data_IF_040117108199
#
_entry.id   IF_040117108199
#
_cell.length_a   1.000
_cell.length_b   1.000
_cell.length_c   1.000
_cell.angle_alpha   90.00
_cell.angle_beta   90.00
_cell.angle_gamma   90.00
#
_symmetry.space_group_name_H-M   'P 1'
#
loop_
_entity.id
_entity.type
_entity.pdbx_description
1 polymer ?
#
# COMPACT_ATOMS: atom_id res chain seq x y z
N UNK A 1 -2.71 -16.39 13.36
CA UNK A 1 -1.78 -15.04 13.66
C UNK A 1 -3.26 -14.50 14.06
N UNK A 2 -3.41 -13.66 15.24
CA UNK A 2 -4.30 -12.70 15.83
C UNK A 2 -4.41 -11.82 14.58
N UNK A 3 -5.66 -11.86 14.16
CA UNK A 3 -6.39 -10.29 12.85
C UNK A 3 -5.60 -8.85 13.60
N UNK A 4 -5.45 -8.84 14.57
CA UNK A 4 -5.03 -7.63 15.17
C UNK A 4 -2.94 -7.37 14.68
N UNK A 5 -2.58 -8.82 14.52
CA UNK A 5 -0.83 -8.44 14.44
C UNK A 5 -0.81 -8.17 12.91
N UNK A 6 -1.72 -8.39 11.95
CA UNK A 6 -2.25 -8.62 10.19
C UNK A 6 -2.62 -6.89 10.34
N UNK A 7 -3.49 -6.22 10.87
CA UNK A 7 -4.04 -4.67 11.24
C UNK A 7 -3.53 -3.98 11.21
N UNK A 8 -2.26 -4.15 12.61
CA UNK A 8 -1.72 -2.95 12.88
C UNK A 8 -0.47 -2.37 12.00
N UNK A 9 0.23 -2.87 11.06
CA UNK A 9 1.31 -2.08 10.46
C UNK A 9 0.54 -1.26 9.27
N UNK A 10 -1.15 -1.79 9.16
CA UNK A 10 -1.63 -0.98 8.21
C UNK A 10 -1.99 0.67 8.79
N UNK A 11 -3.13 0.24 10.08
CA UNK A 11 -3.05 1.37 11.05
C UNK A 11 -1.90 2.51 11.37
N UNK A 12 -0.70 1.71 11.46
CA UNK A 12 0.26 3.07 11.63
C UNK A 12 0.57 3.75 10.28
N UNK A 13 0.58 2.50 9.15
CA UNK A 13 1.21 3.29 7.95
C UNK A 13 0.39 4.26 7.74
N UNK A 14 -1.50 4.38 7.71
CA UNK A 14 -2.74 5.14 7.90
C UNK A 14 -2.44 6.55 8.65
N UNK A 15 -1.87 6.20 10.15
CA UNK A 15 -1.51 7.01 11.65
C UNK A 15 -0.05 8.04 10.65
N UNK A 16 0.41 7.56 10.18
CA UNK A 16 1.92 8.16 10.07
C UNK A 16 1.05 8.95 8.35
N UNK A 17 0.18 8.63 7.59
CA UNK A 17 0.04 9.69 6.24
C UNK A 17 -1.18 10.45 6.59
N UNK A 18 -1.84 10.58 8.11
CA UNK A 18 -2.55 10.92 8.72
C UNK A 18 -1.47 12.54 9.32
N UNK A 19 -0.54 12.64 9.83
CA UNK A 19 0.01 13.28 10.98
C UNK A 19 0.50 13.85 9.83
N UNK A 20 1.33 13.21 8.91
CA UNK A 20 2.68 14.16 7.96
C UNK A 20 1.76 15.46 6.93
N UNK A 21 0.19 14.81 7.06
CA UNK A 21 -0.13 15.80 6.19
C UNK A 21 -1.22 17.05 7.31
N UNK A 22 -0.82 17.13 8.05
CA UNK A 22 -0.75 18.45 9.07
C UNK A 22 -2.55 18.38 9.23
N UNK A 23 -3.20 17.42 9.05
CA UNK A 23 -4.80 17.78 9.67
C UNK A 23 -5.52 18.88 7.94
N UNK A 24 -4.84 18.57 7.20
CA UNK A 24 -5.52 19.98 5.83
C UNK A 24 -6.68 19.44 5.57
N UNK A 25 -7.06 18.25 5.85
CA UNK A 25 -8.48 17.85 6.03
C UNK A 25 -8.64 15.89 5.79
N UNK A 26 -9.86 15.34 6.20
CA UNK A 26 -10.28 14.17 6.84
C UNK A 26 -10.17 13.59 5.45
N UNK A 27 -10.92 14.17 4.83
CA UNK A 27 -10.80 14.14 2.93
C UNK A 27 -9.46 13.56 2.68
N UNK A 28 -9.04 14.22 2.30
CA UNK A 28 -7.46 13.90 1.93
C UNK A 28 -6.51 12.87 2.65
N UNK A 29 -6.46 13.11 3.41
CA UNK A 29 -6.16 11.92 4.26
C UNK A 29 -6.39 10.51 4.06
N UNK A 30 -8.00 10.50 4.12
CA UNK A 30 -8.51 9.19 3.52
C UNK A 30 -8.20 8.74 1.74
N UNK A 31 -7.85 10.01 1.45
CA UNK A 31 -7.73 9.84 -0.04
C UNK A 31 -6.25 9.29 0.21
N UNK A 32 -5.24 9.48 0.71
CA UNK A 32 -4.38 9.19 0.59
C UNK A 32 -3.66 7.62 1.65
N UNK A 33 -4.72 6.95 2.56
CA UNK A 33 -4.76 6.46 2.76
C UNK A 33 -5.33 5.02 2.10
N UNK A 34 -6.25 5.72 1.09
CA UNK A 34 -7.30 4.59 0.04
C UNK A 34 -6.13 3.05 -0.19
N UNK A 35 -5.02 3.21 -1.21
CA UNK A 35 -3.93 2.40 -1.26
C UNK A 35 -3.84 1.08 0.07
N UNK A 36 -3.54 1.56 0.85
CA UNK A 36 -3.15 1.01 2.62
C UNK A 36 -4.76 0.39 2.78
N UNK A 37 -6.01 0.95 2.65
CA UNK A 37 -7.50 0.54 3.15
C UNK A 37 -7.59 -0.72 2.18
N UNK A 38 -7.42 -0.38 0.98
CA UNK A 38 -7.41 -1.53 -0.27
C UNK A 38 -7.03 -3.05 -0.19
N UNK A 39 -5.32 -2.94 0.43
CA UNK A 39 -4.17 -3.16 0.35
C UNK A 39 -4.93 -4.15 1.81
N UNK A 40 -5.55 -3.60 3.21
CA UNK A 40 -5.92 -4.58 3.91
C UNK A 40 -6.95 -5.40 3.69
N UNK A 41 -7.94 -4.93 3.24
CA UNK A 41 -9.30 -5.34 2.61
C UNK A 41 -9.36 -6.48 1.98
N UNK A 42 -8.16 -6.44 0.94
CA UNK A 42 -8.02 -8.03 0.30
C UNK A 42 -7.13 -8.71 1.59
N UNK A 43 -6.60 -8.47 2.34
CA UNK A 43 -5.53 -9.17 3.01
C UNK A 43 -7.00 -10.05 3.87
N UNK A 44 -7.58 -8.85 4.43
CA UNK A 44 -9.05 -9.76 5.48
C UNK A 44 -9.99 -9.94 4.23
N UNK A 45 -10.53 -9.95 3.72
CA UNK A 45 -11.31 -11.11 2.59
C UNK A 45 -10.25 -12.68 2.48
N UNK A 46 -9.19 -12.00 1.79
CA UNK A 46 -8.51 -13.74 2.04
C UNK A 46 -8.55 -14.51 2.80
N UNK A 47 -8.44 -13.74 4.42
CA UNK A 47 -7.94 -14.49 5.60
C UNK A 47 -9.42 -15.12 5.41
N UNK A 48 -10.78 -14.86 5.50
CA UNK A 48 -11.85 -15.16 5.62
C UNK A 48 -12.50 -16.34 4.63
N UNK A 49 -11.45 -16.36 3.14
CA UNK A 49 -11.82 -17.59 2.44
C UNK A 49 -10.62 -18.64 2.76
N UNK A 50 -11.49 -19.99 3.24
CA UNK A 50 -10.52 -21.00 3.23
C UNK A 50 -9.41 -21.52 2.41
N UNK A 51 -9.56 -20.21 1.29
CA UNK A 51 -9.08 -21.03 -0.29
C UNK A 51 -7.48 -20.61 0.75
N UNK A 52 -6.71 -20.90 0.00
CA UNK A 52 -5.45 -20.33 -0.45
C UNK A 52 -4.97 -19.02 -0.56
N UNK A 53 -4.67 -18.15 0.32
CA UNK A 53 -4.09 -17.04 0.18
C UNK A 53 -3.82 -16.76 -1.17
N UNK A 54 -4.20 -15.73 -1.98
CA UNK A 54 -3.44 -16.16 -3.38
C UNK A 54 -2.55 -14.54 -3.15
N UNK A 55 -0.89 -15.65 -3.29
CA UNK A 55 0.30 -14.10 -3.25
C UNK A 55 0.46 -13.08 -3.62
N UNK A 56 -1.05 -12.82 -5.07
CA UNK A 56 -1.31 -11.40 -5.36
C UNK A 56 -2.07 -10.82 -4.55
N UNK A 57 -2.80 -11.33 -3.53
CA UNK A 57 -3.50 -10.35 -3.10
C UNK A 57 -1.99 -9.52 -1.80
N UNK A 58 -1.26 -10.37 -0.88
CA UNK A 58 -0.23 -9.98 -0.07
C UNK A 58 0.73 -8.95 -0.90
N UNK A 59 1.03 -9.54 -2.44
CA UNK A 59 2.05 -8.52 -3.13
C UNK A 59 1.26 -6.89 -3.09
N UNK A 60 0.16 -6.86 -3.54
CA UNK A 60 -0.44 -5.91 -3.70
C UNK A 60 -1.15 -5.00 -2.12
N UNK A 61 -0.85 -5.36 -1.23
CA UNK A 61 -1.28 -5.16 -0.15
C UNK A 61 0.23 -4.67 0.63
N UNK A 62 0.92 -5.29 0.54
CA UNK A 62 2.37 -5.20 1.07
C UNK A 62 3.53 -3.81 0.06
N UNK A 63 2.88 -4.08 -1.26
CA UNK A 63 3.88 -2.95 -1.93
C UNK A 63 2.97 -2.00 -2.38
N UNK A 64 1.63 -1.57 -1.92
CA UNK A 64 0.92 -0.22 -1.70
C UNK A 64 0.89 0.48 -1.01
N UNK A 65 1.25 -0.63 0.47
CA UNK A 65 1.33 0.14 1.15
C UNK A 65 2.55 0.74 1.70
N UNK A 66 4.03 -0.22 1.29
CA UNK A 66 5.05 0.62 1.50
C UNK A 66 5.53 1.42 0.53
N UNK A 67 4.94 1.68 -0.37
CA UNK A 67 4.66 2.94 -1.18
C UNK A 67 4.38 4.09 -0.80
N UNK A 68 3.14 3.88 0.21
CA UNK A 68 3.00 5.06 0.71
C UNK A 68 3.72 5.55 1.64
N UNK A 69 3.90 4.64 2.28
CA UNK A 69 4.69 4.70 3.64
C UNK A 69 6.67 5.59 3.27
N UNK A 70 7.06 4.96 2.13
CA UNK A 70 8.10 6.00 1.80
C UNK A 70 7.65 6.81 0.90
N UNK A 71 6.53 7.14 0.59
CA UNK A 71 6.33 8.46 0.29
C UNK A 71 6.24 9.43 1.10
N UNK A 72 5.20 9.10 2.40
CA UNK A 72 5.61 10.00 3.59
C UNK A 72 6.65 10.05 4.06
N UNK A 73 7.55 9.61 4.56
CA UNK A 73 8.46 9.13 4.96
C UNK A 73 9.77 10.45 4.17
N UNK A 74 9.43 10.23 3.20
CA UNK A 74 10.44 10.79 1.88
C UNK A 74 9.63 12.26 1.85
N UNK A 75 8.61 12.95 2.20
CA UNK A 75 8.20 13.85 2.70
C UNK A 75 8.40 14.38 4.25
N UNK A 76 8.37 13.73 4.77
CA UNK A 76 8.43 14.22 6.29
C UNK A 76 9.78 14.19 6.43
N UNK A 77 11.18 13.78 5.84
CA UNK A 77 12.41 13.97 6.36
C UNK A 77 12.78 15.19 4.68
N UNK A 78 11.99 15.20 4.37
CA UNK A 78 12.46 16.29 2.83
C UNK A 78 13.30 15.49 1.82
N UNK A 79 13.70 14.27 1.26
CA UNK A 79 14.11 13.65 0.99
C UNK A 79 14.60 14.49 -0.45
N UNK A 80 15.40 14.56 -1.13
CA UNK A 80 16.12 15.39 -2.35
C UNK A 80 15.11 16.55 -2.39
N UNK A 81 14.49 17.69 -1.52
CA UNK A 81 13.68 18.04 -1.05
C UNK A 81 12.03 18.27 -1.65
N UNK A 82 11.76 16.94 -1.39
CA UNK A 82 9.99 16.69 -1.43
C UNK A 82 9.54 17.57 -1.45
N UNK A 83 9.65 18.01 0.15
CA UNK A 83 8.55 18.76 0.41
C UNK A 83 9.08 20.56 0.27
N UNK A 84 10.07 20.66 0.31
CA UNK A 84 10.83 22.27 -0.09
C UNK A 84 10.71 22.49 -1.28
N UNK A 85 10.86 21.73 -2.63
CA UNK A 85 11.36 22.47 -3.91
C UNK A 85 10.98 22.87 -4.95
N UNK A 86 9.49 22.96 -4.68
CA UNK A 86 8.48 22.90 -5.67
C UNK A 86 7.35 23.38 -5.38
N UNK A 87 6.66 24.36 -5.84
CA UNK A 87 4.94 24.44 -5.80
C UNK A 87 4.00 23.25 -6.36
N UNK A 88 5.05 22.15 -7.06
CA UNK A 88 4.20 21.16 -7.22
C UNK A 88 4.16 20.41 -6.35
N UNK A 89 4.98 20.13 -5.68
CA UNK A 89 5.80 19.33 -4.07
C UNK A 89 4.13 18.51 -3.19
N UNK A 90 2.65 19.76 -3.48
CA UNK A 90 1.75 19.32 -3.16
C UNK A 90 0.62 18.61 -3.53
N UNK A 91 0.74 18.41 -5.36
CA UNK A 91 0.21 17.82 -6.10
C UNK A 91 0.91 16.47 -6.58
N UNK A 92 1.56 16.11 -5.25
CA UNK A 92 1.93 14.40 -5.68
C UNK A 92 1.04 14.10 -4.81
N UNK A 93 1.03 14.69 -3.61
CA UNK A 93 -0.35 13.46 -2.99
C UNK A 93 -1.45 13.50 -3.37
N UNK A 94 -1.52 14.16 -4.68
CA UNK A 94 -3.05 13.78 -5.47
C UNK A 94 -2.98 12.73 -6.25
N UNK A 95 -1.56 12.45 -6.75
CA UNK A 95 -1.36 11.43 -7.64
C UNK A 95 -0.52 10.08 -7.05
N UNK A 96 -0.17 10.37 -5.97
CA UNK A 96 0.59 8.99 -5.31
C UNK A 96 -0.63 8.49 -5.35
N UNK A 97 -1.24 8.50 -4.34
CA UNK A 97 -2.30 7.00 -4.76
C UNK A 97 -2.69 5.90 -5.46
N UNK A 98 -2.97 6.67 -7.18
CA UNK A 98 -2.93 6.26 -8.00
C UNK A 98 -1.96 5.31 -8.52
N UNK A 99 -0.78 5.83 -7.95
CA UNK A 99 0.47 5.44 -8.28
C UNK A 99 0.86 3.98 -7.50
N UNK A 100 0.40 4.40 -6.30
CA UNK A 100 0.26 2.78 -5.28
C UNK A 100 -0.60 1.88 -5.91
N UNK A 101 -1.82 1.87 -6.33
CA UNK A 101 -2.10 1.55 -6.94
C UNK A 101 -2.08 0.49 -7.83
N UNK A 102 -1.70 1.17 -8.88
CA UNK A 102 -0.82 0.60 -10.30
C UNK A 102 0.24 -0.12 -9.74
N UNK A 103 1.43 0.07 -8.96
CA UNK A 103 2.81 -0.22 -8.30
C UNK A 103 1.97 -1.99 -7.37
N UNK A 104 0.78 -2.03 -7.10
CA UNK A 104 0.14 -2.70 -5.91
C UNK A 104 -0.35 -3.70 -7.21
N UNK A 105 -0.86 -2.99 -7.80
CA UNK A 105 -1.95 -4.08 -9.27
C UNK A 105 -0.83 -4.76 -10.14
N UNK A 106 0.50 -4.19 -10.45
CA UNK A 106 1.85 -5.47 -11.39
C UNK A 106 2.03 -5.92 -10.36
N UNK A 107 2.96 -5.52 -9.09
CA UNK A 107 3.17 -6.69 -8.08
C UNK A 107 2.31 -7.80 -7.86
N UNK A 108 0.73 -7.36 -7.62
CA UNK A 108 -0.15 -8.46 -7.51
C UNK A 108 0.04 -9.65 -8.78
N UNK A 109 -0.07 -9.31 -9.87
CA UNK A 109 0.11 -9.77 -11.35
C UNK A 109 1.40 -10.68 -11.34
N UNK A 110 2.27 -10.03 -10.91
CA UNK A 110 3.96 -10.94 -10.83
C UNK A 110 3.79 -11.74 -9.78
N UNK A 111 3.90 -11.76 -8.93
CA UNK A 111 3.70 -12.75 -7.55
C UNK A 111 2.70 -13.57 -7.83
N UNK A 112 1.18 -13.54 -8.25
CA UNK A 112 0.22 -14.54 -9.13
C UNK A 112 1.14 -15.19 -9.76
N UNK A 113 1.46 -15.09 -11.32
CA UNK A 113 1.95 -15.32 -12.59
C UNK A 113 3.26 -16.60 -11.85
N UNK A 114 4.27 -15.70 -11.05
CA UNK A 114 5.25 -16.53 -10.55
C UNK A 114 5.19 -17.45 -9.55
N UNK A 115 4.09 -17.71 -8.81
CA UNK A 115 3.42 -18.42 -8.35
C UNK A 115 2.93 -19.41 -8.70
N UNK A 116 2.46 -19.36 -9.54
CA UNK A 116 1.21 -20.59 -10.64
C UNK A 116 2.27 -21.08 -11.40
N UNK A 117 3.57 -19.91 -12.05
CA UNK A 117 4.57 -21.09 -12.58
C UNK A 117 4.81 -22.07 -11.61
N UNK A 118 5.58 -21.64 -11.16
CA UNK A 118 6.03 -22.27 -9.42
C UNK A 118 4.99 -23.82 -9.93
N UNK A 119 4.14 -23.81 -9.17
CA UNK A 119 3.48 -24.56 -9.03
C UNK A 119 2.83 -25.79 -10.46
N UNK A 120 2.95 -25.05 -11.57
CA UNK A 120 2.87 -25.98 -12.62
C UNK A 120 4.02 -26.73 -13.00
N UNK A 121 5.55 -26.41 -12.30
CA UNK A 121 6.78 -27.05 -12.61
C UNK A 121 6.92 -27.66 -10.86
N UNK A 122 5.98 -27.72 -10.28
CA UNK A 122 5.66 -29.11 -9.06
C UNK A 122 4.63 -29.94 -9.05
N UNK A 123 4.26 -30.25 -10.17
CA UNK A 123 3.58 -31.25 -10.54
C UNK A 123 4.08 -32.09 -11.64
N UNK A 124 4.60 -33.63 -11.28
CA UNK A 124 5.48 -34.21 -12.33
C UNK A 124 4.31 -34.68 -13.07
#
# INVERSE_FOLDING_TARGET
MKTTLLVAPFLLAMALAVYVQGGDSIGFALWNALPMLAGLGMLLVGHRSRRAMPWGRVAFAVVATLFMVWFHLSWLFDWGGARTSSSTSALAFIFMPLWAFILGAVASVLAWTTHRLARLRATP
#
